data_IF_795970196178
#
_entry.id   IF_795970196178
#
_cell.length_a   1.000
_cell.length_b   1.000
_cell.length_c   1.000
_cell.angle_alpha   90.00
_cell.angle_beta   90.00
_cell.angle_gamma   90.00
#
_symmetry.space_group_name_H-M   'P 1'
#
loop_
_entity.id
_entity.type
_entity.pdbx_description
1 polymer ?
#
# COMPACT_ATOMS: atom_id res chain seq x y z
N UNK A 1 -5.74 -24.84 -10.04
CA UNK A 1 -6.09 -23.61 -9.88
C UNK A 1 -5.43 -22.56 -8.84
N UNK A 2 -4.28 -23.53 -8.42
CA UNK A 2 -2.85 -22.95 -7.62
C UNK A 2 -1.90 -22.19 -9.08
N UNK A 3 -1.93 -23.07 -9.99
CA UNK A 3 -1.40 -22.43 -11.19
C UNK A 3 -1.89 -20.68 -11.83
N UNK A 4 -3.26 -21.16 -11.59
CA UNK A 4 -4.23 -20.16 -12.78
C UNK A 4 -4.07 -18.88 -11.70
N UNK A 5 -4.18 -18.64 -10.16
CA UNK A 5 -3.61 -17.90 -9.53
C UNK A 5 -2.40 -17.37 -9.15
N UNK A 6 -1.42 -18.11 -9.62
CA UNK A 6 -0.08 -17.77 -10.03
C UNK A 6 0.03 -16.48 -11.44
N UNK A 7 -0.88 -16.88 -12.33
CA UNK A 7 -0.26 -16.77 -13.70
C UNK A 7 -1.56 -15.33 -14.02
N UNK A 8 -2.41 -15.27 -12.91
CA UNK A 8 -3.13 -14.06 -13.24
C UNK A 8 -1.91 -13.31 -12.11
N UNK A 9 -1.44 -13.08 -11.15
CA UNK A 9 -0.41 -12.48 -10.64
C UNK A 9 0.41 -12.09 -11.05
N UNK A 10 1.38 -12.89 -11.71
CA UNK A 10 2.02 -12.81 -12.84
C UNK A 10 1.80 -11.72 -14.25
N UNK A 11 0.58 -11.99 -14.32
CA UNK A 11 0.04 -11.21 -15.53
C UNK A 11 -0.28 -9.68 -15.21
N UNK A 12 -0.98 -9.38 -14.11
CA UNK A 12 -1.07 -8.38 -13.64
C UNK A 12 0.34 -7.74 -13.42
N UNK A 13 1.27 -8.00 -13.06
CA UNK A 13 2.38 -7.89 -12.54
C UNK A 13 3.23 -7.31 -13.48
N UNK A 14 3.20 -7.71 -14.74
CA UNK A 14 3.67 -7.28 -15.95
C UNK A 14 3.14 -6.30 -16.54
N UNK A 15 1.81 -6.39 -16.35
CA UNK A 15 0.82 -5.30 -16.81
C UNK A 15 1.30 -4.17 -15.89
N UNK A 16 1.30 -4.23 -14.70
CA UNK A 16 1.59 -2.82 -13.50
C UNK A 16 3.19 -2.45 -14.40
N UNK A 17 4.09 -3.05 -14.68
CA UNK A 17 5.63 -2.73 -15.31
C UNK A 17 5.26 -1.71 -16.85
N UNK A 18 4.34 -2.85 -17.13
CA UNK A 18 4.13 -1.70 -18.53
C UNK A 18 3.31 -0.65 -18.48
N UNK A 19 2.60 -0.55 -17.53
CA UNK A 19 1.57 0.44 -16.62
C UNK A 19 2.87 2.09 -16.44
N UNK A 20 3.92 1.57 -15.66
CA UNK A 20 4.81 2.39 -15.15
C UNK A 20 5.58 2.81 -16.31
N UNK A 21 5.92 2.07 -17.12
CA UNK A 21 6.69 2.49 -18.64
C UNK A 21 6.07 3.53 -19.40
N UNK A 22 4.43 2.97 -19.51
CA UNK A 22 3.61 4.14 -20.28
C UNK A 22 3.15 5.61 -19.40
N UNK A 23 3.60 5.63 -18.26
CA UNK A 23 3.47 6.87 -17.48
C UNK A 23 4.65 7.26 -17.29
N UNK A 24 6.10 6.87 -17.99
CA UNK A 24 7.41 7.21 -17.81
C UNK A 24 7.17 8.27 -19.63
N UNK A 25 6.85 7.20 -20.28
CA UNK A 25 6.69 7.86 -21.75
C UNK A 25 5.81 9.20 -22.53
N UNK A 26 4.31 9.05 -20.89
CA UNK A 26 3.90 10.42 -21.09
C UNK A 26 4.44 11.07 -20.75
N UNK A 27 5.51 11.34 -19.92
CA UNK A 27 5.97 12.28 -18.90
C UNK A 27 7.46 12.24 -19.82
N UNK A 28 7.72 11.84 -20.38
CA UNK A 28 9.14 12.49 -21.35
C UNK A 28 8.56 12.26 -22.95
N UNK A 29 7.42 12.37 -23.77
CA UNK A 29 7.03 12.32 -24.69
C UNK A 29 5.75 13.19 -25.00
N UNK A 30 5.15 13.49 -23.84
CA UNK A 30 4.42 14.87 -23.34
C UNK A 30 2.98 14.20 -24.48
N UNK A 31 2.93 13.12 -24.78
CA UNK A 31 1.95 12.79 -25.48
C UNK A 31 0.35 12.53 -24.86
N UNK A 32 -1.11 13.02 -24.86
CA UNK A 32 -1.86 12.62 -24.13
C UNK A 32 -2.54 11.15 -24.00
N UNK A 33 -1.94 10.97 -25.39
CA UNK A 33 -2.61 9.62 -26.03
C UNK A 33 -1.55 8.27 -25.14
N UNK A 34 -0.64 8.24 -24.55
CA UNK A 34 -0.01 7.32 -23.80
C UNK A 34 -0.53 7.45 -22.18
N UNK A 35 -1.21 8.56 -21.57
CA UNK A 35 -1.70 8.68 -20.32
C UNK A 35 -3.14 8.27 -20.50
N UNK A 36 -3.46 8.19 -21.74
CA UNK A 36 -5.48 7.72 -21.56
C UNK A 36 -4.91 5.81 -21.64
N UNK A 37 -3.64 5.72 -22.37
CA UNK A 37 -3.01 4.05 -22.63
C UNK A 37 -2.92 3.35 -21.16
N UNK A 38 -1.67 4.26 -20.49
CA UNK A 38 -1.77 3.81 -19.37
C UNK A 38 -2.68 3.45 -18.22
N UNK A 39 -3.93 4.68 -18.03
CA UNK A 39 -4.73 4.29 -17.11
C UNK A 39 -5.95 2.98 -17.85
N UNK A 40 -5.84 2.85 -18.88
CA UNK A 40 -6.77 1.85 -19.64
C UNK A 40 -5.64 0.30 -19.38
N UNK A 41 -4.42 0.29 -19.12
CA UNK A 41 -3.66 -0.89 -18.80
C UNK A 41 -3.50 -0.93 -17.01
N UNK A 42 -3.63 0.26 -16.49
CA UNK A 42 -4.02 0.20 -14.80
C UNK A 42 -5.20 -0.43 -14.65
N UNK A 43 -6.16 -0.21 -15.38
CA UNK A 43 -7.79 -0.32 -15.21
C UNK A 43 -7.61 -2.23 -15.00
N UNK A 44 -6.72 -2.80 -16.47
CA UNK A 44 -6.98 -3.83 -16.65
C UNK A 44 -6.13 -4.55 -16.12
N UNK A 45 -4.98 -4.21 -15.53
CA UNK A 45 -4.43 -4.64 -14.56
C UNK A 45 -4.73 -4.47 -13.17
N UNK A 46 -5.47 -3.57 -12.48
CA UNK A 46 -6.70 -3.68 -11.72
C UNK A 46 -7.33 -4.92 -11.81
N UNK A 47 -8.51 -5.34 -12.68
CA UNK A 47 -9.24 -6.14 -12.93
C UNK A 47 -8.64 -7.65 -13.06
N UNK A 48 -7.38 -7.59 -13.28
CA UNK A 48 -6.65 -8.92 -13.32
C UNK A 48 -6.28 -9.55 -12.01
N UNK A 49 -5.59 -8.39 -11.28
CA UNK A 49 -5.33 -8.46 -10.03
C UNK A 49 -6.23 -8.83 -9.06
N UNK A 50 -7.53 -8.17 -9.24
CA UNK A 50 -8.73 -8.68 -8.55
C UNK A 50 -9.18 -9.77 -8.86
N UNK A 51 -9.22 -10.63 -9.75
CA UNK A 51 -9.23 -11.77 -10.27
C UNK A 51 -8.45 -12.85 -9.19
N UNK A 52 -6.80 -12.21 -9.21
CA UNK A 52 -5.93 -13.55 -9.09
C UNK A 52 -6.35 -13.77 -7.39
N UNK A 53 -6.55 -12.47 -6.59
CA UNK A 53 -6.73 -12.60 -4.96
C UNK A 53 -8.29 -12.98 -4.68
N UNK A 54 -9.20 -12.49 -5.78
CA UNK A 54 -10.04 -13.65 -5.68
C UNK A 54 -10.56 -15.02 -5.68
N UNK A 55 -9.32 -15.49 -6.82
CA UNK A 55 -9.25 -16.88 -7.16
C UNK A 55 -8.25 -17.96 -5.70
N UNK A 56 -7.54 -16.64 -5.17
CA UNK A 56 -6.53 -16.81 -3.89
C UNK A 56 -7.63 -17.13 -2.74
N UNK A 57 -8.34 -16.38 -2.60
CA UNK A 57 -9.70 -16.45 -2.03
C UNK A 57 -10.20 -17.83 -1.51
N UNK A 58 -10.39 -17.97 -2.66
CA UNK A 58 -11.81 -19.25 -3.37
C UNK A 58 -10.95 -20.40 -2.46
N UNK A 59 -9.23 -20.32 -3.28
CA UNK A 59 -8.57 -22.06 -3.02
C UNK A 59 -8.28 -21.96 -1.53
N UNK A 60 -7.67 -20.95 -0.73
CA UNK A 60 -7.67 -20.99 0.56
C UNK A 60 -9.14 -21.04 1.68
N UNK A 61 -10.01 -20.79 1.22
CA UNK A 61 -11.10 -20.91 1.99
C UNK A 61 -11.59 -19.87 2.88
N UNK A 62 -10.80 -18.47 2.65
CA UNK A 62 -10.77 -17.77 3.48
C UNK A 62 -10.50 -16.76 2.46
N UNK A 63 -10.50 -15.21 3.41
CA UNK A 63 -10.22 -14.34 3.20
C UNK A 63 -8.56 -13.85 2.89
N UNK A 64 -7.88 -13.84 1.91
CA UNK A 64 -6.68 -14.05 1.47
C UNK A 64 -5.72 -12.82 1.93
N UNK A 65 -5.53 -13.00 3.65
CA UNK A 65 -5.16 -11.71 4.31
C UNK A 65 -3.77 -12.11 5.73
N UNK A 66 -3.35 -13.46 5.60
CA UNK A 66 -2.93 -14.18 6.58
C UNK A 66 -1.45 -14.29 6.29
N UNK A 67 -1.11 -14.38 5.29
CA UNK A 67 0.43 -14.17 5.07
C UNK A 67 0.78 -13.08 4.21
N UNK A 68 2.32 -13.32 4.33
CA UNK A 68 2.97 -12.03 3.82
C UNK A 68 2.75 -11.53 2.08
N UNK A 69 2.75 -12.99 1.68
CA UNK A 69 2.78 -12.78 -0.21
C UNK A 69 1.08 -12.16 -0.20
N UNK A 70 0.00 -12.50 0.48
CA UNK A 70 -1.38 -12.19 0.81
C UNK A 70 -1.39 -10.60 1.04
N UNK A 71 -1.10 -10.41 2.45
CA UNK A 71 -0.98 -8.49 2.40
C UNK A 71 -0.63 -8.10 1.54
N UNK A 72 1.06 -8.56 0.79
CA UNK A 72 1.91 -7.33 0.18
C UNK A 72 0.74 -7.65 -1.20
N UNK A 73 0.30 -8.21 -2.53
CA UNK A 73 -0.61 -8.26 -2.92
C UNK A 73 -1.67 -7.66 -2.99
N UNK A 74 -2.61 -7.71 -1.38
CA UNK A 74 -3.83 -6.55 -1.31
C UNK A 74 -3.16 -5.10 -1.45
N UNK A 75 -2.07 -5.02 -0.40
CA UNK A 75 -1.48 -3.97 -0.39
C UNK A 75 -1.26 -2.76 -2.09
N UNK A 76 -0.67 -3.80 -2.43
CA UNK A 76 -0.15 -3.00 -4.27
C UNK A 76 -1.54 -2.84 -4.80
N UNK A 77 -2.38 -4.04 -4.72
CA UNK A 77 -3.69 -3.57 -5.93
C UNK A 77 -4.67 -1.98 -4.90
N UNK A 78 -4.26 -1.89 -3.62
CA UNK A 78 -4.71 -0.95 -2.87
C UNK A 78 -4.39 0.48 -3.13
N UNK A 79 -3.28 0.50 -3.51
CA UNK A 79 -1.90 1.42 -3.66
C UNK A 79 -2.43 1.77 -5.27
N UNK A 80 -2.64 0.71 -6.45
CA UNK A 80 -2.82 0.79 -7.55
C UNK A 80 -4.30 1.57 -7.88
N UNK A 81 -5.02 1.03 -7.17
CA UNK A 81 -6.52 1.17 -6.97
C UNK A 81 -6.78 2.93 -6.77
N UNK A 82 -6.55 3.22 -5.25
CA UNK A 82 -6.73 4.80 -5.14
C UNK A 82 -6.11 5.60 -6.05
N UNK A 83 -4.46 5.11 -6.30
CA UNK A 83 -3.87 6.04 -7.22
C UNK A 83 -4.75 6.38 -8.34
N UNK A 84 -5.20 5.58 -9.04
CA UNK A 84 -6.09 5.35 -10.06
C UNK A 84 -7.54 6.01 -9.89
N UNK A 85 -8.30 6.11 -8.66
CA UNK A 85 -9.64 6.93 -8.31
C UNK A 85 -8.72 8.65 -8.05
N UNK A 86 -7.37 8.64 -7.58
CA UNK A 86 -7.28 10.33 -7.40
C UNK A 86 -6.51 10.63 -9.14
N UNK A 87 -6.08 9.45 -10.15
CA UNK A 87 -5.69 10.16 -11.41
C UNK A 87 -7.17 10.55 -12.37
N UNK A 88 -8.35 9.55 -11.98
CA UNK A 88 -9.40 10.23 -12.61
C UNK A 88 -9.74 11.08 -12.27
N UNK A 89 -10.13 11.13 -10.87
CA UNK A 89 -10.93 12.12 -10.47
C UNK A 89 -10.16 13.67 -10.60
N UNK A 90 -9.10 13.44 -10.67
CA UNK A 90 -8.50 15.05 -10.27
C UNK A 90 -8.02 15.24 -11.65
N UNK A 91 -7.69 14.54 -12.71
CA UNK A 91 -7.39 14.53 -13.95
C UNK A 91 -6.31 14.45 -14.04
N UNK A 92 -5.12 13.94 -13.29
CA UNK A 92 -4.11 13.88 -12.86
C UNK A 92 -2.79 13.14 -12.82
N UNK A 93 -2.47 12.42 -14.63
CA UNK A 93 -1.97 11.38 -15.13
C UNK A 93 -0.65 11.59 -14.50
N UNK A 94 -0.02 12.58 -14.51
CA UNK A 94 1.36 12.60 -14.02
C UNK A 94 1.69 11.76 -12.47
N UNK A 95 0.39 11.94 -11.38
CA UNK A 95 0.36 11.29 -10.52
C UNK A 95 1.16 9.45 -10.48
N UNK A 96 0.47 8.84 -11.88
CA UNK A 96 0.79 7.34 -12.12
C UNK A 96 1.76 7.06 -12.45
N UNK A 97 2.79 8.23 -12.91
CA UNK A 97 4.49 8.58 -12.66
C UNK A 97 5.33 8.22 -11.47
N UNK A 98 4.40 8.59 -10.69
CA UNK A 98 4.96 8.56 -8.89
C UNK A 98 4.25 7.60 -8.60
N UNK A 99 3.07 7.27 -8.72
CA UNK A 99 2.81 5.89 -7.84
C UNK A 99 2.94 4.40 -8.02
N UNK A 100 2.93 4.65 -9.78
CA UNK A 100 3.67 2.60 -10.56
C UNK A 100 4.59 2.51 -9.79
N UNK A 101 5.92 2.53 -9.95
CA UNK A 101 6.87 2.45 -9.48
C UNK A 101 6.76 1.82 -7.29
N UNK A 102 6.17 2.74 -6.99
CA UNK A 102 5.94 1.90 -5.48
C UNK A 102 5.00 1.26 -5.39
N UNK A 103 3.82 1.12 -6.78
CA UNK A 103 3.18 -0.09 -6.51
C UNK A 103 3.50 -1.81 -7.18
N UNK A 104 4.50 -1.60 -7.91
CA UNK A 104 5.40 -2.30 -9.06
C UNK A 104 6.63 -3.04 -7.87
N UNK A 105 7.10 -2.01 -6.74
CA UNK A 105 7.80 -2.50 -5.83
C UNK A 105 7.22 -3.58 -4.82
N UNK A 106 5.68 -2.86 -4.69
CA UNK A 106 5.35 -3.69 -3.44
C UNK A 106 4.65 -5.49 -4.56
N UNK A 107 4.16 -5.12 -5.64
CA UNK A 107 4.16 -6.52 -6.10
C UNK A 107 5.25 -7.33 -6.40
N UNK A 108 6.69 -6.60 -6.65
CA UNK A 108 7.78 -6.95 -6.38
C UNK A 108 8.24 -7.87 -5.36
N UNK A 109 8.10 -7.85 -4.33
CA UNK A 109 8.17 -7.74 -2.80
C UNK A 109 7.03 -9.08 -2.88
N UNK A 110 5.87 -8.70 -3.02
CA UNK A 110 5.00 -9.75 -3.37
C UNK A 110 5.08 -11.25 -3.88
N UNK A 111 5.91 -11.04 -5.36
CA UNK A 111 6.69 -12.20 -5.91
C UNK A 111 7.80 -12.71 -5.24
N UNK A 112 8.59 -11.70 -4.61
CA UNK A 112 9.39 -12.79 -3.36
C UNK A 112 8.76 -13.37 -2.47
N UNK A 113 7.46 -12.74 -2.18
CA UNK A 113 7.15 -13.61 -0.75
C UNK A 113 6.61 -15.17 -1.47
N UNK A 114 6.01 -14.70 -2.54
CA UNK A 114 5.31 -16.09 -3.37
C UNK A 114 6.63 -17.01 -3.70
N UNK A 115 7.43 -16.58 -4.53
CA UNK A 115 8.78 -17.42 -4.65
C UNK A 115 8.96 -18.47 -2.88
N UNK A 116 8.92 -17.64 -2.19
CA UNK A 116 9.03 -18.77 -0.32
C UNK A 116 7.42 -19.40 0.16
N UNK A 117 6.77 -18.66 -0.23
CA UNK A 117 5.58 -19.66 0.15
C UNK A 117 5.62 -20.95 -0.90
N UNK A 118 6.21 -21.28 -2.08
CA UNK A 118 6.32 -22.06 -2.84
C UNK A 118 7.04 -23.24 -2.38
N UNK A 119 8.41 -23.09 -1.95
CA UNK A 119 9.10 -23.70 -1.21
C UNK A 119 8.51 -24.04 0.06
N UNK A 120 7.73 -23.26 0.29
CA UNK A 120 7.18 -24.33 1.87
C UNK A 120 6.28 -25.62 0.99
N UNK A 121 5.35 -25.19 0.32
CA UNK A 121 4.55 -26.12 -0.29
C UNK A 121 5.53 -27.33 -0.59
N UNK A 122 6.36 -27.14 -1.74
CA UNK A 122 7.34 -28.04 -2.18
C UNK A 122 7.36 -28.86 -1.09
N UNK A 123 7.87 -28.61 0.30
CA UNK A 123 8.70 -29.37 1.12
C UNK A 123 7.51 -30.00 2.17
N UNK A 124 6.46 -29.13 2.62
CA UNK A 124 5.44 -29.47 3.27
C UNK A 124 3.92 -30.03 2.72
N UNK A 125 3.59 -29.69 0.87
CA UNK A 125 2.68 -29.45 0.78
C UNK A 125 1.69 -28.92 1.16
N UNK A 126 0.65 -28.21 0.17
CA UNK A 126 -0.20 -27.50 0.08
C UNK A 126 -0.93 -27.42 1.07
N UNK A 127 -1.10 -27.62 2.22
CA UNK A 127 -2.01 -27.87 3.54
C UNK A 127 -1.13 -27.29 4.44
N UNK A 128 -0.03 -26.65 4.41
CA UNK A 128 0.90 -26.33 5.15
C UNK A 128 0.53 -24.58 5.59
N UNK A 129 0.46 -24.31 4.33
CA UNK A 129 -0.56 -22.83 4.04
C UNK A 129 -1.64 -22.53 3.94
N UNK A 130 -2.61 -23.63 3.86
CA UNK A 130 -4.18 -23.83 3.93
C UNK A 130 -4.19 -23.84 5.48
N UNK A 131 -3.78 -24.66 6.07
CA UNK A 131 -4.17 -24.64 7.68
C UNK A 131 -3.00 -23.79 8.68
N UNK A 132 -4.11 -22.40 8.57
CA UNK A 132 -3.76 -21.56 9.75
C UNK A 132 -3.76 -21.98 11.15
N UNK A 133 -2.73 -21.47 11.79
CA UNK A 133 -2.69 -21.64 12.96
C UNK A 133 -3.89 -20.93 13.82
N UNK A 134 -4.14 -21.57 15.13
CA UNK A 134 -5.54 -20.90 15.47
C UNK A 134 -5.76 -19.95 15.36
N UNK A 135 -5.02 -18.74 16.14
CA UNK A 135 -4.46 -17.36 15.97
C UNK A 135 -5.11 -16.70 14.71
N UNK A 136 -5.05 -17.37 13.64
CA UNK A 136 -5.30 -16.20 12.07
C UNK A 136 -6.57 -16.69 11.62
N UNK A 137 -7.47 -18.11 12.61
CA UNK A 137 -8.36 -18.17 11.50
C UNK A 137 -9.82 -17.61 12.86
N UNK A 138 -9.26 -16.22 12.96
CA UNK A 138 -10.15 -15.48 13.84
C UNK A 138 -10.73 -14.69 12.98
N UNK A 139 -12.28 -14.11 12.65
CA UNK A 139 -13.04 -13.28 11.74
C UNK A 139 -12.48 -11.66 12.14
N UNK A 140 -11.72 -11.39 13.22
CA UNK A 140 -11.20 -10.13 13.88
C UNK A 140 -9.53 -9.83 12.88
N UNK A 141 -8.63 -11.21 12.60
CA UNK A 141 -7.75 -11.05 11.60
C UNK A 141 -8.00 -10.08 10.19
N UNK A 142 -9.41 -10.69 9.76
CA UNK A 142 -10.12 -10.16 8.71
C UNK A 142 -10.01 -8.75 8.47
N UNK A 143 -10.74 -8.58 9.50
CA UNK A 143 -11.49 -6.82 9.51
C UNK A 143 -9.98 -6.19 10.07
N UNK A 144 -9.10 -6.38 11.08
CA UNK A 144 -7.74 -5.71 10.99
C UNK A 144 -6.99 -5.63 9.75
N UNK A 145 -6.84 -6.68 9.03
CA UNK A 145 -6.07 -6.24 7.60
C UNK A 145 -6.07 -5.64 6.96
N UNK A 146 -8.26 -5.88 6.65
CA UNK A 146 -8.48 -4.61 5.73
C UNK A 146 -8.81 -3.79 6.05
N UNK A 147 -8.23 -3.30 6.86
CA UNK A 147 -8.40 -1.96 7.43
C UNK A 147 -6.92 -1.24 7.86
N UNK A 148 -6.12 -2.01 7.99
CA UNK A 148 -4.36 -1.87 7.79
C UNK A 148 -4.27 -1.53 6.25
N UNK A 149 -5.13 -1.88 5.27
CA UNK A 149 -4.63 -2.02 4.09
C UNK A 149 -5.30 -0.67 3.57
N UNK A 150 -6.46 0.07 3.69
CA UNK A 150 -6.85 0.54 3.64
C UNK A 150 -5.99 2.23 3.85
N UNK A 151 -5.41 2.09 5.21
CA UNK A 151 -4.79 2.95 6.07
C UNK A 151 -3.31 3.04 5.14
N UNK A 152 -2.74 2.09 4.68
CA UNK A 152 -1.48 2.37 4.16
C UNK A 152 -1.22 2.30 3.07
N UNK A 153 -2.10 2.26 1.68
CA UNK A 153 -2.52 2.93 0.58
C UNK A 153 -3.13 4.31 0.68
N UNK A 154 -4.06 4.82 1.60
CA UNK A 154 -3.94 6.33 1.82
C UNK A 154 -2.72 6.59 2.32
N UNK A 155 -1.74 6.40 3.09
CA UNK A 155 -0.78 6.86 3.30
C UNK A 155 0.27 6.96 2.16
N UNK A 156 0.56 5.39 1.47
CA UNK A 156 1.10 5.56 -0.07
C UNK A 156 1.10 6.43 -0.72
N UNK A 157 -0.36 7.13 -1.01
CA UNK A 157 -1.06 8.43 -2.10
C UNK A 157 -0.42 9.33 -1.22
N UNK A 158 -0.58 9.55 -0.13
CA UNK A 158 -0.09 10.84 0.40
C UNK A 158 1.70 11.37 0.72
N UNK A 159 2.18 9.47 0.53
CA UNK A 159 3.33 9.86 0.25
C UNK A 159 4.00 10.40 -1.26
N UNK A 160 3.07 9.89 -2.05
CA UNK A 160 3.63 10.51 -3.83
C UNK A 160 3.32 11.63 -3.78
N UNK A 161 2.33 11.99 -3.41
CA UNK A 161 1.81 13.61 -3.33
C UNK A 161 2.75 14.14 -2.55
N UNK A 162 3.64 13.97 -1.30
CA UNK A 162 4.54 14.56 -0.82
C UNK A 162 5.89 15.19 -1.56
N UNK A 163 6.31 13.55 -2.13
CA UNK A 163 7.28 13.62 -2.88
C UNK A 163 6.99 14.25 -4.21
N UNK A 164 5.51 14.39 -4.60
CA UNK A 164 5.72 15.33 -6.04
C UNK A 164 5.55 16.91 -4.91
N UNK A 165 5.25 17.28 -4.25
CA UNK A 165 5.11 18.74 -3.94
C UNK A 165 6.75 18.65 -3.42
N UNK A 166 7.82 18.23 -3.19
CA UNK A 166 9.07 18.43 -2.65
C UNK A 166 10.02 18.11 -3.87
N UNK A 167 9.46 18.24 -5.24
CA UNK A 167 10.07 18.05 -6.32
C UNK A 167 9.84 19.37 -7.27
N UNK A 168 8.33 19.41 -6.76
CA UNK A 168 7.86 20.68 -7.77
C UNK A 168 8.40 21.83 -7.75
N UNK A 169 9.38 22.35 -6.57
CA UNK A 169 9.95 23.43 -6.35
C UNK A 169 11.59 23.34 -6.85
N UNK A 170 11.85 22.67 -7.75
CA UNK A 170 12.87 22.50 -8.58
C UNK A 170 12.71 21.96 -10.00
N UNK A 171 11.27 22.16 -10.40
CA UNK A 171 11.18 22.00 -11.60
C UNK A 171 10.92 23.34 -12.45
N UNK A 172 11.22 23.09 -13.83
CA UNK A 172 11.26 24.64 -14.89
C UNK A 172 9.94 24.79 -14.67
N UNK A 173 9.80 26.41 -14.45
CA UNK A 173 8.39 27.09 -14.36
C UNK A 173 7.87 26.83 -16.19
N UNK A 174 6.42 27.19 -16.30
CA UNK A 174 5.89 26.62 -17.36
C UNK A 174 6.21 25.68 -18.48
N UNK A 175 7.23 24.67 -17.46
CA UNK A 175 7.88 23.40 -18.18
C UNK A 175 6.45 22.42 -18.55
N UNK A 176 6.29 21.44 -18.72
CA UNK A 176 5.59 20.33 -19.23
C UNK A 176 4.95 20.04 -17.41
N UNK A 177 5.87 19.48 -16.59
CA UNK A 177 5.24 18.76 -15.27
C UNK A 177 4.69 20.20 -14.52
N UNK A 178 5.10 21.30 -14.75
CA UNK A 178 4.14 22.78 -14.14
C UNK A 178 3.41 22.55 -14.36
N UNK A 179 2.61 22.57 -15.74
CA UNK A 179 1.70 22.92 -16.11
C UNK A 179 0.65 21.54 -15.93
N UNK A 180 1.29 20.42 -15.83
CA UNK A 180 0.48 18.96 -15.10
C UNK A 180 0.67 18.42 -14.55
N UNK A 181 1.35 19.48 -13.16
CA UNK A 181 1.18 19.17 -11.77
C UNK A 181 0.43 20.15 -11.22
N UNK A 182 -1.03 19.58 -10.14
CA UNK A 182 -1.80 20.43 -9.65
C UNK A 182 -0.85 21.45 -8.72
N UNK A 183 -1.09 22.61 -8.45
CA UNK A 183 -0.73 24.18 -7.75
C UNK A 183 0.02 23.07 -6.43
N UNK A 184 0.78 23.68 -5.69
CA UNK A 184 1.18 23.03 -4.58
C UNK A 184 -0.17 23.29 -3.04
N UNK A 185 -0.49 24.00 -3.37
CA UNK A 185 -1.73 24.27 -2.73
C UNK A 185 -2.83 23.06 -2.58
N UNK A 186 -2.86 22.30 -3.65
CA UNK A 186 -4.06 21.50 -4.02
C UNK A 186 -3.08 19.99 -3.43
N UNK A 187 -1.94 20.17 -3.67
CA UNK A 187 -1.07 19.01 -3.90
C UNK A 187 -0.78 18.30 -1.98
N UNK A 188 -0.77 19.74 -1.49
CA UNK A 188 -0.91 19.79 -0.19
C UNK A 188 -2.17 19.65 0.69
N UNK A 189 -3.05 19.90 0.27
CA UNK A 189 -4.99 19.62 0.49
C UNK A 189 -5.10 18.26 0.61
N UNK A 190 -4.61 17.36 -0.98
CA UNK A 190 -5.09 16.29 -0.79
C UNK A 190 -4.14 15.25 -0.05
N UNK A 191 -3.01 15.68 -0.31
CA UNK A 191 -1.91 14.88 0.75
C UNK A 191 -2.94 15.00 2.09
N UNK A 192 -2.82 16.14 2.69
CA UNK A 192 -3.85 16.17 4.50
C UNK A 192 -5.17 15.23 4.51
N UNK A 193 -5.84 15.20 3.36
CA UNK A 193 -7.24 14.04 3.52
C UNK A 193 -6.66 12.55 3.34
N UNK A 194 -5.63 12.19 2.48
CA UNK A 194 -5.00 10.67 2.93
C UNK A 194 -4.87 10.22 3.76
N UNK A 195 -3.51 11.46 4.77
CA UNK A 195 -3.07 11.49 5.96
C UNK A 195 -4.36 11.29 6.77
N UNK A 196 -5.41 12.35 6.78
CA UNK A 196 -6.43 11.93 7.58
C UNK A 196 -7.23 10.76 7.22
N UNK A 197 -7.79 10.49 6.33
CA UNK A 197 -8.06 8.91 5.57
C UNK A 197 -7.43 7.66 6.71
N UNK A 198 -6.07 7.65 6.28
CA UNK A 198 -5.32 6.68 6.72
C UNK A 198 -5.13 6.72 8.39
N UNK A 199 -5.39 7.58 8.92
CA UNK A 199 -5.15 7.94 10.30
C UNK A 199 -6.28 7.30 11.23
N UNK A 200 -7.46 7.82 10.48
CA UNK A 200 -8.74 6.93 10.76
C UNK A 200 -8.78 5.81 10.83
N UNK A 201 -8.20 4.84 9.45
CA UNK A 201 -7.86 3.65 9.98
C UNK A 201 -7.10 2.89 10.45
N UNK A 202 -5.47 3.61 10.75
CA UNK A 202 -4.99 2.88 11.42
C UNK A 202 -5.44 3.07 13.24
N UNK A 203 -5.99 3.99 13.61
CA UNK A 203 -6.89 4.19 14.58
C UNK A 203 -7.27 2.81 14.59
N UNK A 204 -8.62 2.85 14.15
CA UNK A 204 -9.58 1.34 14.13
C UNK A 204 -8.79 0.39 13.95
N UNK A 205 -7.14 -0.10 13.44
CA UNK A 205 -6.50 -1.00 13.13
C UNK A 205 -5.80 -1.81 14.34
N UNK A 206 -5.96 -0.24 15.44
CA UNK A 206 -4.72 -0.53 16.33
C UNK A 206 -5.77 -0.77 17.04
N UNK A 207 -7.49 -0.77 17.79
CA UNK A 207 -7.82 -0.93 18.44
C UNK A 207 -8.70 -2.51 18.40
N UNK A 208 -8.92 -2.67 16.83
CA UNK A 208 -8.78 -4.11 16.60
C UNK A 208 -7.89 -5.02 16.55
N UNK A 209 -6.70 -4.40 16.32
CA UNK A 209 -5.23 -5.29 16.37
C UNK A 209 -5.64 -5.74 18.03
N UNK A 210 -5.67 -4.89 18.82
CA UNK A 210 -5.63 -5.27 20.45
C UNK A 210 -7.04 -6.42 20.83
N UNK A 211 -8.04 -6.03 20.41
CA UNK A 211 -9.47 -7.00 20.66
C UNK A 211 -8.59 -8.73 20.04
N UNK A 212 -8.12 -8.87 18.71
CA UNK A 212 -7.53 -9.74 17.87
C UNK A 212 -6.90 -10.90 18.77
N UNK A 213 -5.74 -9.63 19.50
CA UNK A 213 -4.46 -9.97 20.55
C UNK A 213 -4.80 -10.83 21.13
N UNK A 214 -5.74 -10.16 22.05
CA UNK A 214 -6.75 -10.88 23.56
C UNK A 214 -7.31 -12.30 22.84
N UNK A 215 -7.61 -12.06 21.87
CA UNK A 215 -8.47 -13.44 21.69
C UNK A 215 -7.34 -14.53 20.79
N UNK A 216 -6.16 -14.28 20.43
CA UNK A 216 -4.94 -14.92 19.93
C UNK A 216 -4.28 -15.41 21.08
N UNK A 217 -3.25 -14.36 22.12
CA UNK A 217 -2.90 -14.52 22.81
C UNK A 217 -3.13 -13.99 24.33
N UNK A 218 -4.15 -13.99 24.36
CA UNK A 218 -4.78 -13.47 25.88
C UNK A 218 -4.03 -12.45 26.46
N UNK A 219 -3.62 -11.32 25.66
CA UNK A 219 -3.27 -10.23 26.17
C UNK A 219 -3.80 -8.90 25.14
N UNK A 220 -4.46 -8.03 25.05
CA UNK A 220 -4.23 -6.59 25.03
C UNK A 220 -3.63 -6.26 23.69
N UNK A 221 -2.46 -6.13 24.84
CA UNK A 221 -1.15 -5.49 24.27
C UNK A 221 0.48 -6.15 25.02
N UNK A 222 0.83 -6.48 23.88
CA UNK A 222 1.80 -7.11 25.17
C UNK A 222 3.46 -6.31 24.45
N UNK A 223 3.61 -5.29 23.73
CA UNK A 223 4.60 -4.48 23.09
C UNK A 223 5.33 -5.37 22.19
N UNK A 224 4.60 -6.33 21.76
CA UNK A 224 5.60 -6.85 20.19
C UNK A 224 5.88 -5.81 19.41
N UNK A 225 7.59 -6.45 18.64
CA UNK A 225 7.95 -4.92 17.77
C UNK A 225 6.99 -4.49 17.03
N UNK A 226 5.89 -5.64 15.80
CA UNK A 226 4.61 -4.10 15.50
C UNK A 226 3.99 -3.68 15.44
N UNK A 227 3.28 -3.80 17.00
CA UNK A 227 2.37 -3.31 17.38
C UNK A 227 3.43 -1.99 18.37
N UNK A 228 4.61 -1.99 18.17
CA UNK A 228 5.14 -0.94 19.01
C UNK A 228 5.53 0.21 17.72
N UNK A 229 5.60 -0.61 16.70
CA UNK A 229 6.26 0.43 15.68
C UNK A 229 4.87 1.00 15.06
N UNK A 230 4.03 0.40 14.74
CA UNK A 230 2.38 0.53 14.38
C UNK A 230 2.42 2.08 15.38
N UNK A 231 2.39 1.71 16.66
CA UNK A 231 1.87 2.90 17.59
C UNK A 231 3.11 4.43 17.39
N UNK A 232 4.13 4.12 17.21
CA UNK A 232 4.89 5.17 16.08
C UNK A 232 4.73 5.52 15.25
N UNK A 233 4.21 4.77 13.83
CA UNK A 233 3.44 5.53 13.03
C UNK A 233 2.75 6.49 13.42
N UNK A 234 1.70 5.78 14.22
CA UNK A 234 0.69 6.60 14.73
C UNK A 234 0.69 7.86 15.27
N UNK A 235 1.67 7.88 15.47
CA UNK A 235 2.77 8.76 17.14
C UNK A 235 2.92 9.95 15.51
N UNK A 236 3.71 9.65 15.17
CA UNK A 236 4.40 10.24 13.68
C UNK A 236 3.18 11.16 12.95
N UNK A 237 1.80 10.19 12.89
CA UNK A 237 0.68 11.12 11.73
C UNK A 237 -0.38 11.94 12.70
N UNK A 238 -0.21 11.55 13.97
CA UNK A 238 -0.85 12.56 15.05
C UNK A 238 0.13 13.72 15.21
N UNK A 239 0.93 13.92 15.43
CA UNK A 239 1.72 14.96 15.13
C UNK A 239 1.52 15.67 13.90
N UNK A 240 1.86 14.90 12.87
CA UNK A 240 1.46 15.69 12.02
C UNK A 240 0.26 16.36 11.55
N UNK A 241 -0.82 15.85 12.27
CA UNK A 241 -2.52 16.19 11.94
C UNK A 241 -2.38 17.18 13.17
N UNK A 242 -2.14 16.80 14.05
CA UNK A 242 -1.62 18.34 15.64
C UNK A 242 -1.41 19.31 15.14
N UNK A 243 -0.06 19.46 14.24
CA UNK A 243 0.40 21.06 13.66
C UNK A 243 -0.02 21.02 12.96
N UNK A 244 -0.44 20.50 11.70
CA UNK A 244 -1.59 20.92 10.99
C UNK A 244 -2.47 21.56 11.32
N UNK A 245 -3.15 21.33 12.06
CA UNK A 245 -4.69 21.92 12.64
C UNK A 245 -4.47 23.00 13.68
N UNK A 246 -3.62 23.27 14.66
CA UNK A 246 -3.35 23.92 16.05
C UNK A 246 -2.24 24.80 14.92
N UNK A 247 -1.18 24.59 14.42
CA UNK A 247 -0.19 25.68 14.08
C UNK A 247 0.05 25.89 12.58
N UNK A 248 -0.89 25.50 11.83
CA UNK A 248 -1.15 25.74 10.45
C UNK A 248 -0.31 25.19 9.52
N UNK A 249 0.51 24.18 9.79
CA UNK A 249 1.83 23.59 9.55
C UNK A 249 0.70 23.33 8.20
N UNK A 250 2.01 23.98 6.80
CA UNK A 250 1.39 22.86 5.42
C UNK A 250 3.12 23.01 4.90
N UNK A 251 2.36 22.68 3.39
CA UNK A 251 3.36 22.92 2.44
C UNK A 251 5.10 22.00 2.49
N UNK A 252 6.14 22.58 2.79
CA UNK A 252 7.40 21.65 2.89
C UNK A 252 7.30 20.61 3.59
N UNK A 253 7.01 21.05 5.17
CA UNK A 253 6.92 20.69 6.18
C UNK A 253 6.35 19.42 6.73
N UNK A 254 4.67 19.72 6.13
CA UNK A 254 4.05 18.98 5.91
C UNK A 254 4.55 17.75 4.89
N UNK A 255 5.07 17.77 4.08
CA UNK A 255 5.13 16.93 2.62
C UNK A 255 6.62 16.01 3.45
N UNK A 256 7.48 16.49 4.25
CA UNK A 256 8.49 16.04 4.87
C UNK A 256 7.99 15.21 5.81
N UNK A 257 6.82 15.44 6.68
CA UNK A 257 6.19 14.31 8.07
C UNK A 257 5.81 13.68 7.17
N UNK A 258 4.56 13.15 5.95
CA UNK A 258 4.10 12.91 5.35
C UNK A 258 5.40 11.61 4.29
N UNK A 259 6.54 11.87 4.22
CA UNK A 259 7.34 11.25 3.71
C UNK A 259 7.92 10.32 4.63
N UNK A 260 8.13 10.95 5.92
CA UNK A 260 9.16 9.99 6.94
C UNK A 260 7.48 9.35 7.50
N UNK A 261 6.65 9.73 7.68
CA UNK A 261 5.98 8.60 8.12
C UNK A 261 5.60 7.16 7.46
N UNK A 262 4.97 7.89 5.56
CA UNK A 262 5.25 6.80 5.20
C UNK A 262 6.54 5.70 5.25
N UNK A 263 7.71 6.23 5.21
CA UNK A 263 8.94 5.14 5.61
C UNK A 263 8.49 4.38 6.68
N UNK A 264 7.93 4.76 8.11
CA UNK A 264 8.10 4.15 9.21
C UNK A 264 6.62 3.27 8.62
N UNK A 265 6.32 3.53 7.89
CA UNK A 265 5.05 2.31 7.26
C UNK A 265 5.51 1.49 7.18
N UNK A 266 6.34 1.26 6.06
CA UNK A 266 7.29 1.17 5.08
C UNK A 266 8.15 -0.55 6.18
N UNK A 267 8.87 0.58 7.02
CA UNK A 267 9.34 -0.24 8.17
C UNK A 267 8.22 -1.39 9.04
N UNK A 268 7.45 -0.94 9.37
CA UNK A 268 6.58 -0.95 10.25
C UNK A 268 5.90 -2.63 9.21
N UNK A 269 6.15 -3.06 8.33
CA UNK A 269 5.20 -4.03 6.87
C UNK A 269 6.47 -4.57 6.92
N UNK A 270 7.72 -4.08 6.40
CA UNK A 270 8.90 -5.13 5.76
C UNK A 270 9.95 -5.00 6.67
N UNK A 271 10.17 -4.16 7.61
CA UNK A 271 11.54 -3.60 8.67
C UNK A 271 11.53 -4.96 9.33
N UNK A 272 10.03 -4.75 9.96
CA UNK A 272 9.89 -5.60 11.36
C UNK A 272 9.51 -7.16 11.02
N UNK A 273 8.97 -7.08 9.90
CA UNK A 273 9.12 -8.99 9.61
C UNK A 273 10.24 -9.51 9.69
N UNK A 274 11.23 -8.64 8.76
CA UNK A 274 13.00 -9.23 8.37
C UNK A 274 13.49 -9.26 9.32
N UNK A 275 13.91 -8.43 9.87
CA UNK A 275 14.81 -8.35 11.08
C UNK A 275 14.53 -8.43 12.38
N UNK A 276 13.45 -8.04 12.94
CA UNK A 276 12.94 -7.80 14.62
C UNK A 276 11.97 -9.71 14.57
N UNK A 277 12.45 -10.57 15.67
CA UNK A 277 11.38 -11.28 15.99
C UNK A 277 10.31 -10.82 16.89
N UNK A 278 9.28 -11.49 16.82
CA UNK A 278 7.97 -10.99 17.53
C UNK A 278 6.60 -11.91 17.06
N UNK A 279 5.41 -12.26 17.75
CA UNK A 279 4.49 -12.60 17.70
C UNK A 279 3.89 -12.44 16.80
N UNK A 280 4.05 -11.78 15.49
CA UNK A 280 3.74 -11.51 13.83
C UNK A 280 4.73 -11.97 13.41
N UNK A 281 5.87 -12.18 13.77
CA UNK A 281 6.54 -12.67 12.80
C UNK A 281 6.17 -14.25 12.28
N UNK A 282 5.26 -14.40 11.32
CA UNK A 282 4.80 -16.08 10.81
C UNK A 282 6.62 -16.55 9.64
N UNK A 283 7.21 -17.17 9.87
CA UNK A 283 8.24 -17.61 8.92
C UNK A 283 7.71 -18.78 8.84
#
# INVERSE_FOLDING_TARGET
MMQAESILFLIAFGMYFITMLLYFLYAALKKPSLSKLAIRVQLAALLVHTAAIVLRGILMGRLPMANQYEFSTAFSWALALISLIFILKFNFPVLGAFSSPVTLLLAVYAGLQKLNELKVIEANGIDSIRNLMPALRSSWLGIHVSTVIVAYGAFGVSFVLSVIFLLRGKMKENGFWDQHIPKKEKLDTISYRCVSIGMMFLTVTIFIGGIWAENAWGSYWSWDPKETWALVTWVIYLVYLHLRIRKGWSGRTAAIFGTVGFICVLFTYIGVNTLLPGLHSYK
#
